data_IF_886767512036
#
_entry.id   IF_886767512036
#
_cell.length_a   1.000
_cell.length_b   1.000
_cell.length_c   1.000
_cell.angle_alpha   90.00
_cell.angle_beta   90.00
_cell.angle_gamma   90.00
#
_symmetry.space_group_name_H-M   'P 1'
#
loop_
_entity.id
_entity.type
_entity.pdbx_description
1 polymer ?
#
# COMPACT_ATOMS: atom_id res chain seq x y z
N UNK A 1 24.58 2.55 17.22
CA UNK A 1 23.38 1.84 17.21
C UNK A 1 22.27 3.10 17.93
N UNK A 2 20.91 2.78 17.46
CA UNK A 2 19.72 3.90 17.42
C UNK A 2 18.81 2.76 18.16
N UNK A 3 17.96 3.83 19.17
CA UNK A 3 16.93 3.16 20.43
C UNK A 3 15.89 3.13 19.43
N UNK A 4 15.30 1.85 19.14
CA UNK A 4 13.70 1.70 18.55
C UNK A 4 12.53 0.76 19.85
N UNK A 5 11.56 0.67 18.72
CA UNK A 5 10.98 -0.03 19.44
C UNK A 5 10.15 -1.44 18.37
N UNK A 6 9.72 -2.71 19.02
CA UNK A 6 8.91 -3.74 18.28
C UNK A 6 7.79 -3.75 19.08
N UNK A 7 6.80 -4.19 18.24
CA UNK A 7 5.10 -4.47 19.00
C UNK A 7 5.36 -5.98 19.02
N UNK A 8 5.38 -6.74 20.40
CA UNK A 8 5.19 -7.93 20.73
C UNK A 8 4.35 -8.14 21.79
N UNK A 9 3.28 -8.80 20.83
CA UNK A 9 1.66 -9.40 21.64
C UNK A 9 1.05 -8.36 22.20
N UNK A 10 1.21 -7.26 20.97
CA UNK A 10 0.24 -5.81 21.23
C UNK A 10 0.85 -5.07 22.21
N UNK A 11 2.04 -5.20 22.80
CA UNK A 11 2.97 -4.37 23.47
C UNK A 11 4.04 -3.33 23.32
N UNK A 12 4.58 -2.49 23.64
CA UNK A 12 5.92 -1.79 22.79
C UNK A 12 6.87 -2.14 23.82
N UNK A 13 7.54 -2.88 22.83
CA UNK A 13 8.76 -3.45 23.86
C UNK A 13 10.17 -2.33 23.15
N UNK A 14 10.86 -1.62 24.40
CA UNK A 14 12.23 -0.68 23.53
C UNK A 14 13.00 -1.60 23.42
N UNK A 15 13.69 -1.22 22.49
CA UNK A 15 15.11 -2.26 21.76
C UNK A 15 15.95 -1.21 21.27
N UNK A 16 17.21 -1.83 20.78
CA UNK A 16 18.21 -1.35 20.43
C UNK A 16 18.64 -1.90 18.79
N UNK A 17 18.76 -1.14 17.68
CA UNK A 17 19.35 -1.47 16.59
C UNK A 17 20.26 -1.32 15.43
N UNK A 18 20.75 -1.93 14.81
CA UNK A 18 21.99 -1.05 13.90
C UNK A 18 20.90 -0.88 12.37
N UNK A 19 21.20 0.73 12.11
CA UNK A 19 20.82 0.58 10.66
C UNK A 19 21.37 1.14 9.61
N UNK A 20 20.99 0.67 8.37
CA UNK A 20 21.90 0.69 7.02
C UNK A 20 22.35 2.27 6.97
N UNK A 21 22.97 2.58 6.44
CA UNK A 21 23.42 4.43 6.12
C UNK A 21 23.66 4.51 4.65
N UNK A 22 23.34 5.25 4.43
CA UNK A 22 23.57 5.58 2.81
C UNK A 22 24.23 7.10 2.36
N UNK A 23 24.82 7.00 1.35
CA UNK A 23 25.24 8.22 1.11
C UNK A 23 24.32 9.57 0.12
N UNK A 24 23.23 9.07 -0.38
CA UNK A 24 21.89 9.23 -0.99
C UNK A 24 20.81 8.89 -0.34
N UNK A 25 19.51 10.00 -0.84
CA UNK A 25 18.49 9.50 -0.71
C UNK A 25 17.88 8.25 -1.66
N UNK A 26 18.91 8.67 -3.31
CA UNK A 26 18.07 7.41 -4.27
C UNK A 26 18.85 6.26 -3.62
N UNK A 27 20.23 6.25 -3.33
CA UNK A 27 20.92 4.80 -2.72
C UNK A 27 19.98 4.26 -1.74
N UNK A 28 19.16 4.87 -1.03
CA UNK A 28 18.38 4.21 0.09
C UNK A 28 17.13 3.77 -0.79
N UNK A 29 16.22 4.71 -1.78
CA UNK A 29 15.56 3.94 -2.12
C UNK A 29 16.05 2.80 -2.95
N UNK A 30 16.63 3.09 -3.73
CA UNK A 30 17.71 1.59 -4.72
C UNK A 30 17.78 0.59 -3.62
N UNK A 31 17.92 0.46 -2.69
CA UNK A 31 18.50 -0.74 -1.84
C UNK A 31 17.17 -0.94 -0.86
N UNK A 32 16.26 -0.10 -0.65
CA UNK A 32 14.56 -0.85 -0.27
C UNK A 32 14.03 -1.30 -1.40
N UNK A 33 14.15 -0.98 -2.64
CA UNK A 33 13.35 -1.83 -3.85
C UNK A 33 14.26 -2.98 -4.05
N UNK A 34 15.19 -3.07 -3.76
CA UNK A 34 15.84 -4.52 -3.68
C UNK A 34 15.79 -5.25 -2.55
N UNK A 35 15.74 -4.90 -1.40
CA UNK A 35 14.78 -5.34 -0.40
C UNK A 35 13.62 -6.38 -0.55
N UNK A 36 12.74 -5.54 -0.82
CA UNK A 36 11.13 -6.08 -1.47
C UNK A 36 11.45 -6.97 -2.66
N UNK A 37 11.69 -6.73 -3.69
CA UNK A 37 12.17 -7.60 -4.99
C UNK A 37 13.03 -8.83 -4.79
N UNK A 38 13.94 -8.88 -4.13
CA UNK A 38 14.59 -10.24 -3.65
C UNK A 38 13.82 -10.69 -2.18
N UNK A 39 13.60 -10.31 -1.71
CA UNK A 39 12.80 -11.23 -0.39
C UNK A 39 11.09 -11.80 -1.17
N UNK A 40 11.49 -13.33 -1.22
CA UNK A 40 9.86 -13.74 -1.94
C UNK A 40 9.00 -13.60 -0.91
N UNK A 41 8.87 -13.42 0.45
CA UNK A 41 8.02 -12.80 1.30
C UNK A 41 7.01 -11.54 0.97
N UNK A 42 7.43 -11.29 0.58
CA UNK A 42 6.44 -9.41 -0.46
C UNK A 42 5.91 -9.74 -1.37
N UNK A 43 6.05 -10.98 -2.50
CA UNK A 43 6.23 -11.48 -4.05
C UNK A 43 4.34 -11.02 -3.68
N UNK A 44 3.31 -11.08 -2.54
CA UNK A 44 1.94 -10.84 -2.91
C UNK A 44 1.60 -9.56 -2.69
N UNK A 45 2.82 -8.99 -1.99
CA UNK A 45 2.34 -7.38 -2.29
C UNK A 45 3.02 -6.90 -3.31
N UNK A 46 4.03 -7.05 -3.96
CA UNK A 46 4.71 -6.61 -5.15
C UNK A 46 3.44 -6.98 -6.28
N UNK A 47 2.64 -8.12 -6.52
CA UNK A 47 2.06 -8.23 -7.25
C UNK A 47 0.55 -7.43 -7.20
N UNK A 48 0.56 -6.58 -5.62
CA UNK A 48 -0.66 -5.88 -6.02
C UNK A 48 -0.71 -3.99 -6.16
N UNK A 49 -1.45 -3.78 -7.52
CA UNK A 49 -1.92 -2.65 -8.38
C UNK A 49 -2.43 -1.80 -6.71
N UNK A 50 -3.55 -1.97 -6.61
CA UNK A 50 -4.13 -1.32 -4.99
C UNK A 50 -3.42 -1.09 -4.29
N UNK A 51 -2.57 0.36 -4.06
CA UNK A 51 -2.01 0.65 -2.98
C UNK A 51 -2.53 0.72 -1.49
N UNK A 52 -3.88 0.21 -1.35
CA UNK A 52 -4.52 0.01 -0.15
C UNK A 52 -4.35 -1.88 0.31
N UNK A 53 -4.35 -2.33 -0.80
CA UNK A 53 -4.22 -4.07 -1.10
C UNK A 53 -2.77 -3.99 -0.48
N UNK A 54 -1.53 -3.37 -1.11
CA UNK A 54 0.15 -3.58 -0.79
C UNK A 54 0.10 -3.14 0.33
N UNK A 55 -0.68 -2.12 1.05
CA UNK A 55 -0.21 -2.06 2.12
C UNK A 55 -1.12 -3.22 3.42
N UNK A 56 -1.90 -3.97 2.83
CA UNK A 56 -2.24 -5.07 3.66
C UNK A 56 -1.46 -6.59 3.49
N UNK A 57 -0.74 -6.63 2.36
CA UNK A 57 -0.12 -7.33 1.77
C UNK A 57 1.43 -7.73 2.86
N UNK A 58 2.05 -5.84 2.71
CA UNK A 58 2.97 -5.62 3.67
C UNK A 58 3.04 -6.26 4.98
N UNK A 59 1.60 -5.75 5.55
CA UNK A 59 1.57 -6.01 6.97
C UNK A 59 1.90 -7.24 7.38
N UNK A 60 0.57 -7.68 6.28
CA UNK A 60 0.81 -9.60 6.37
C UNK A 60 2.27 -10.35 6.38
N UNK A 61 3.02 -10.12 5.46
CA UNK A 61 4.55 -10.45 4.94
C UNK A 61 5.25 -9.83 6.48
N UNK A 62 4.83 -9.43 6.98
CA UNK A 62 6.27 -8.87 8.28
C UNK A 62 6.73 -8.14 8.40
N UNK A 63 6.27 -6.81 7.44
CA UNK A 63 7.23 -5.20 7.16
C UNK A 63 7.56 -5.07 8.50
N UNK A 64 6.58 -4.89 9.15
CA UNK A 64 6.75 -3.71 10.17
C UNK A 64 5.89 -4.57 11.78
N UNK A 65 6.72 -4.78 12.86
CA UNK A 65 5.43 -5.37 14.25
C UNK A 65 4.37 -4.80 14.38
N UNK A 66 4.05 -3.68 14.40
CA UNK A 66 3.08 -2.60 14.64
C UNK A 66 2.01 -3.17 13.72
N UNK A 67 1.40 -3.80 14.90
CA UNK A 67 -0.45 -4.35 14.14
C UNK A 67 -1.48 -3.25 13.61
N UNK A 68 -1.48 -2.20 13.70
CA UNK A 68 -1.80 -1.37 12.75
C UNK A 68 -0.69 -0.52 11.84
N UNK A 69 -0.07 -1.25 11.68
CA UNK A 69 1.39 -0.52 9.89
C UNK A 69 0.24 -0.45 8.96
N UNK A 70 -0.66 -1.18 8.21
CA UNK A 70 -1.38 -1.30 6.94
C UNK A 70 -2.62 0.16 7.56
N UNK A 71 -3.32 0.15 8.39
CA UNK A 71 -4.44 1.10 9.03
C UNK A 71 -3.04 2.52 8.48
N UNK A 72 -2.11 2.77 9.48
CA UNK A 72 -1.15 4.03 9.16
C UNK A 72 -0.96 4.26 7.79
N UNK A 73 -0.38 3.71 7.18
CA UNK A 73 -0.37 3.26 5.69
C UNK A 73 -1.24 4.14 5.27
N UNK A 74 -2.41 3.72 5.02
CA UNK A 74 -3.53 3.34 4.24
C UNK A 74 -3.94 5.26 4.40
N UNK A 75 -3.81 5.33 5.44
CA UNK A 75 -4.60 6.85 6.00
C UNK A 75 -3.21 7.87 5.66
N UNK A 76 -2.27 7.73 5.39
CA UNK A 76 -1.08 8.38 4.66
C UNK A 76 -1.41 8.65 3.13
N UNK A 77 -1.74 7.43 2.77
CA UNK A 77 -2.36 7.29 1.47
C UNK A 77 -3.36 8.39 0.68
N UNK A 78 -4.21 8.14 2.03
CA UNK A 78 -5.59 9.22 1.43
C UNK A 78 -5.49 10.36 1.93
N UNK A 79 -4.48 10.72 3.10
CA UNK A 79 -5.00 12.15 3.88
C UNK A 79 -3.77 13.15 2.82
N UNK A 80 -3.19 12.65 1.87
CA UNK A 80 -2.16 12.79 0.80
C UNK A 80 -2.27 12.96 -0.29
N UNK A 81 -3.28 12.22 -0.66
CA UNK A 81 -3.99 12.05 -2.04
C UNK A 81 -3.31 11.31 -2.75
N UNK A 82 -2.36 10.48 -2.48
CA UNK A 82 -0.94 9.62 -3.43
C UNK A 82 -1.57 8.63 -4.11
N UNK A 83 -2.62 7.85 -4.16
CA UNK A 83 -3.24 7.05 -5.20
C UNK A 83 -3.77 8.08 -6.03
N UNK A 84 -3.89 9.22 -6.22
CA UNK A 84 -3.78 9.61 -7.45
C UNK A 84 -2.51 9.67 -8.55
N UNK A 85 -1.25 9.44 -8.14
CA UNK A 85 0.13 9.42 -8.69
C UNK A 85 -0.23 8.14 -9.40
N UNK A 86 -0.80 6.99 -9.31
CA UNK A 86 -0.56 6.01 -9.97
C UNK A 86 -1.00 6.18 -11.06
N UNK A 87 -0.82 5.52 -12.29
CA UNK A 87 -0.46 5.29 -13.51
C UNK A 87 -2.23 5.44 -14.21
N UNK A 88 -3.16 4.47 -13.50
CA UNK A 88 -4.12 3.51 -14.09
C UNK A 88 -5.46 4.79 -13.35
N UNK A 89 -5.28 6.15 -13.01
CA UNK A 89 -5.89 7.44 -12.80
C UNK A 89 -6.03 6.94 -10.79
N UNK A 90 -5.57 6.40 -10.39
CA UNK A 90 -5.96 6.14 -9.13
C UNK A 90 -6.94 4.88 -8.40
N UNK A 91 -7.09 4.80 -7.35
CA UNK A 91 -8.23 4.13 -6.43
C UNK A 91 -9.13 5.02 -6.25
N UNK A 92 -10.32 5.54 -6.13
CA UNK A 92 -10.91 6.86 -5.30
C UNK A 92 -10.36 6.25 -3.51
N UNK A 93 -9.93 7.51 -3.00
CA UNK A 93 -9.18 7.55 -1.53
C UNK A 93 -10.76 6.83 -0.71
N UNK A 94 -11.78 7.75 -0.90
CA UNK A 94 -12.84 7.22 0.09
C UNK A 94 -13.48 5.85 -0.19
N UNK A 95 -13.27 4.91 -1.00
CA UNK A 95 -14.17 3.88 -1.33
C UNK A 95 -13.28 2.83 -1.59
N UNK A 96 -11.81 2.98 -1.71
CA UNK A 96 -11.20 2.22 -2.54
C UNK A 96 -11.02 1.37 -3.56
N UNK A 97 -11.79 1.70 -4.06
CA UNK A 97 -12.56 1.53 -5.72
C UNK A 97 -11.66 2.05 -7.06
N UNK A 98 -11.39 1.22 -8.02
CA UNK A 98 -10.86 2.21 -8.52
C UNK A 98 -11.48 2.89 -9.61
N UNK A 99 -10.90 4.16 -9.49
CA UNK A 99 -11.82 5.58 -10.48
C UNK A 99 -12.08 4.92 -12.03
N UNK A 100 -12.10 3.94 -12.06
CA UNK A 100 -12.85 3.18 -13.64
C UNK A 100 -14.15 4.27 -14.12
N UNK A 101 -14.02 4.74 -14.85
CA UNK A 101 -14.85 5.62 -16.06
C UNK A 101 -16.23 5.45 -15.26
N UNK A 102 -16.62 6.45 -14.35
CA UNK A 102 -18.25 6.18 -14.28
C UNK A 102 -19.01 7.26 -15.01
N UNK A 103 -18.99 6.79 -16.54
CA UNK A 103 -18.89 7.63 -17.80
C UNK A 103 -18.94 7.37 -19.27
N UNK A 104 -18.72 5.83 -19.34
CA UNK A 104 -18.29 5.35 -20.53
C UNK A 104 -19.28 4.17 -20.74
N UNK A 105 -20.28 3.75 -20.01
CA UNK A 105 -20.88 2.47 -20.09
C UNK A 105 -22.82 3.04 -19.69
N UNK A 106 -23.36 4.11 -19.86
CA UNK A 106 -24.53 4.11 -20.20
C UNK A 106 -25.23 4.51 -21.22
N UNK A 107 -24.24 4.61 -22.50
CA UNK A 107 -24.57 4.78 -23.76
C UNK A 107 -25.33 3.61 -24.53
N UNK A 108 -25.05 2.66 -23.85
CA UNK A 108 -24.88 1.69 -25.30
C UNK A 108 -26.02 -0.09 -24.70
N UNK A 109 -26.91 -0.12 -23.67
CA UNK A 109 -28.17 -0.43 -24.17
C UNK A 109 -29.83 0.13 -24.79
N UNK A 110 -29.38 0.11 -25.49
CA UNK A 110 -30.89 0.18 -26.48
C UNK A 110 -31.89 -0.70 -26.36
N UNK A 111 -33.30 -0.87 -26.10
CA UNK A 111 -34.28 -1.55 -26.80
C UNK A 111 -34.07 -2.85 -26.04
N UNK A 112 -34.75 -3.51 -25.22
CA UNK A 112 -35.65 -4.59 -25.93
C UNK A 112 -36.35 -4.97 -24.12
N UNK A 113 -38.02 -4.87 -24.39
CA UNK A 113 -39.25 -5.71 -23.45
C UNK A 113 -39.77 -4.66 -22.66
N UNK A 114 -41.13 -4.80 -23.47
CA UNK A 114 -42.40 -4.64 -22.64
C UNK A 114 -42.60 -5.58 -21.33
N UNK A 115 -43.76 -4.38 -20.85
CA UNK A 115 -44.60 -5.27 -19.70
C UNK A 115 -45.50 -4.04 -18.76
N UNK A 116 -46.75 -4.08 -18.74
CA UNK A 116 -47.82 -3.06 -18.39
C UNK A 116 -47.36 -1.23 -18.32
#
# INVERSE_FOLDING_TARGET
MARTHEEVDGVRVPTTSKFRSYSSVAGSFADHSDFLLKNSRYRFALSKENPYEFANELQRAGYATDSQYANKLKSIIRKQNLASLDMNQGIDPATANPLLISGLLEEAVGTVGLVV
#
